data_IF_156754589878
#
_entry.id   IF_156754589878
#
_cell.length_a   1.000
_cell.length_b   1.000
_cell.length_c   1.000
_cell.angle_alpha   90.00
_cell.angle_beta   90.00
_cell.angle_gamma   90.00
#
_symmetry.space_group_name_H-M   'P 1'
#
loop_
_entity.id
_entity.type
_entity.pdbx_description
1 polymer ?
#
# COMPACT_ATOMS: atom_id res chain seq x y z
N UNK A 1 6.73 -3.91 -14.33
CA UNK A 1 7.07 -4.30 -12.36
C UNK A 1 8.35 -5.13 -12.62
N UNK A 2 9.82 -4.62 -12.42
CA UNK A 2 10.36 -5.31 -12.00
C UNK A 2 11.12 -6.39 -11.09
N UNK A 3 10.20 -6.07 -9.77
CA UNK A 3 10.79 -7.01 -8.83
C UNK A 3 9.29 -6.84 -7.96
N UNK A 4 8.82 -8.27 -7.18
CA UNK A 4 8.03 -8.02 -6.03
C UNK A 4 7.81 -9.02 -5.76
N UNK A 5 8.29 -8.50 -4.03
CA UNK A 5 8.15 -9.54 -2.62
C UNK A 5 7.07 -8.99 -2.03
N UNK A 6 5.64 -9.57 -2.15
CA UNK A 6 4.22 -9.17 -1.73
C UNK A 6 3.63 -10.12 -1.05
N UNK A 7 2.93 -10.27 -0.57
CA UNK A 7 2.35 -11.13 0.53
C UNK A 7 0.89 -10.70 0.83
N UNK A 8 -0.15 -10.86 0.96
CA UNK A 8 -1.64 -11.21 1.12
C UNK A 8 -1.56 -11.07 2.73
N UNK A 9 -1.92 -10.16 3.49
CA UNK A 9 -2.13 -9.98 4.78
C UNK A 9 -3.73 -9.81 5.19
N UNK A 10 -4.05 -11.22 5.73
CA UNK A 10 -5.65 -10.52 5.81
C UNK A 10 -5.41 -10.16 7.70
N UNK A 11 -6.56 -9.24 7.32
CA UNK A 11 -6.82 -8.46 8.55
C UNK A 11 -8.44 -8.39 8.51
N UNK A 12 -8.90 -8.01 9.91
CA UNK A 12 -10.33 -7.93 10.01
C UNK A 12 -10.54 -6.51 10.77
N UNK A 13 -11.77 -6.04 10.52
CA UNK A 13 -12.27 -4.72 12.04
C UNK A 13 -13.98 -5.16 11.81
N UNK A 14 -13.90 -4.99 13.48
CA UNK A 14 -15.35 -5.04 13.86
C UNK A 14 -16.05 -3.62 13.26
N UNK A 15 -17.60 -3.73 12.89
CA UNK A 15 -18.21 -2.98 12.52
C UNK A 15 -19.11 -2.47 13.62
N UNK A 16 -19.27 -1.90 14.19
CA UNK A 16 -20.39 -1.43 15.60
C UNK A 16 -21.62 -1.27 14.70
N UNK A 17 -21.22 -0.47 13.77
CA UNK A 17 -22.88 -0.27 12.48
C UNK A 17 -23.25 -1.02 12.27
N UNK A 18 -22.38 -1.97 11.90
CA UNK A 18 -23.19 -3.12 10.77
C UNK A 18 -23.55 -4.54 11.62
N UNK A 19 -22.80 -4.29 12.96
CA UNK A 19 -22.82 -5.49 13.96
C UNK A 19 -22.03 -6.95 13.58
N UNK A 20 -21.00 -6.27 12.48
CA UNK A 20 -20.34 -7.49 11.52
C UNK A 20 -18.68 -7.69 11.67
N UNK A 21 -17.56 -8.44 11.20
CA UNK A 21 -16.63 -8.09 10.87
C UNK A 21 -16.31 -7.98 9.58
N UNK A 22 -15.88 -6.87 9.43
CA UNK A 22 -15.42 -6.85 7.65
C UNK A 22 -14.05 -6.87 7.45
N UNK A 23 -13.94 -7.55 6.73
CA UNK A 23 -12.33 -7.99 5.57
C UNK A 23 -11.79 -6.56 5.00
N UNK A 24 -10.89 -6.49 5.85
CA UNK A 24 -9.71 -5.77 5.04
C UNK A 24 -8.25 -5.92 4.49
N UNK A 25 -8.32 -7.22 4.06
CA UNK A 25 -7.34 -7.98 3.21
C UNK A 25 -6.40 -6.97 2.51
N UNK A 26 -4.87 -6.77 2.31
CA UNK A 26 -4.74 -6.14 1.48
C UNK A 26 -2.89 -6.37 1.09
N UNK A 27 -2.29 -6.40 0.40
CA UNK A 27 -0.91 -6.28 -0.12
C UNK A 27 0.18 -5.80 0.63
N UNK A 28 1.36 -6.38 1.22
CA UNK A 28 2.20 -5.92 2.19
C UNK A 28 3.55 -6.80 2.21
N UNK A 29 4.64 -5.91 2.03
CA UNK A 29 5.99 -5.77 1.47
C UNK A 29 6.21 -4.95 -0.08
N UNK A 30 7.37 -5.42 -0.43
CA UNK A 30 8.32 -4.52 -1.47
C UNK A 30 7.84 -4.60 -2.89
N UNK A 31 7.29 -3.79 -3.83
CA UNK A 31 7.23 -4.01 -5.23
C UNK A 31 8.65 -2.97 -6.23
N UNK A 32 9.21 -3.03 -7.02
CA UNK A 32 10.05 -2.17 -7.84
C UNK A 32 9.66 -2.25 -8.72
N UNK A 33 9.08 -1.12 -9.33
CA UNK A 33 8.68 -0.58 -11.15
C UNK A 33 9.91 0.26 -11.85
N UNK A 34 9.90 -0.11 -13.22
CA UNK A 34 10.97 0.36 -14.30
C UNK A 34 10.35 0.52 -15.23
N UNK A 35 10.50 1.85 -16.09
CA UNK A 35 10.25 2.47 -17.33
C UNK A 35 10.10 4.07 -17.12
N UNK A 36 9.29 4.70 -18.22
CA UNK A 36 8.96 5.78 -17.92
C UNK A 36 8.17 6.19 -16.93
N UNK A 37 8.57 6.43 -14.83
CA UNK A 37 7.54 6.67 -14.40
C UNK A 37 7.69 8.01 -14.29
N UNK A 38 8.78 9.07 -14.30
CA UNK A 38 8.81 10.17 -13.88
C UNK A 38 7.44 11.26 -14.32
N UNK A 39 6.33 11.14 -15.07
CA UNK A 39 5.06 11.97 -15.00
C UNK A 39 4.23 11.02 -14.16
N UNK A 40 4.29 10.07 -13.57
CA UNK A 40 3.48 9.81 -12.36
C UNK A 40 4.27 9.82 -10.93
N UNK A 41 5.87 10.28 -10.95
CA UNK A 41 6.10 10.88 -9.71
C UNK A 41 5.27 11.32 -8.62
N UNK A 42 4.36 12.59 -9.23
CA UNK A 42 3.49 13.08 -8.37
C UNK A 42 2.59 12.85 -7.57
N UNK A 43 1.78 12.29 -8.52
CA UNK A 43 0.93 11.27 -7.96
C UNK A 43 1.47 10.17 -6.75
N UNK A 44 2.83 9.65 -7.35
CA UNK A 44 3.28 8.26 -6.33
C UNK A 44 3.69 9.03 -5.08
N UNK A 45 4.55 10.19 -5.17
CA UNK A 45 4.56 10.95 -3.92
C UNK A 45 3.51 11.53 -2.63
N UNK A 46 2.11 11.96 -3.77
CA UNK A 46 1.20 12.53 -2.77
C UNK A 46 0.54 10.77 -2.09
N UNK A 47 1.10 9.49 -2.92
CA UNK A 47 0.66 8.31 -2.11
C UNK A 47 0.78 7.77 -0.82
N UNK A 48 2.26 8.62 -0.77
CA UNK A 48 2.68 8.19 0.50
C UNK A 48 2.58 8.70 2.06
N UNK A 49 1.53 10.14 1.44
CA UNK A 49 0.77 11.19 2.61
C UNK A 49 -0.65 10.55 2.74
N UNK A 50 -1.11 10.34 1.52
CA UNK A 50 -2.06 9.69 1.47
C UNK A 50 -2.89 8.57 1.30
N UNK A 51 -1.67 8.01 1.05
CA UNK A 51 -2.39 6.23 0.95
C UNK A 51 -2.81 5.72 -0.25
N UNK A 52 -2.94 4.34 -0.54
CA UNK A 52 -3.51 4.56 -1.87
C UNK A 52 -4.75 3.40 -1.64
N UNK A 53 -5.80 2.93 -2.34
CA UNK A 53 -6.55 2.31 -2.46
C UNK A 53 -8.09 2.22 -1.45
N UNK A 54 -8.65 0.80 -0.74
CA UNK A 54 -9.60 0.92 -0.08
C UNK A 54 -9.15 1.17 1.39
N UNK A 55 -9.69 2.00 1.96
CA UNK A 55 -9.83 1.88 3.16
C UNK A 55 -8.62 2.57 3.90
N UNK A 56 -7.91 3.61 3.13
CA UNK A 56 -7.16 4.61 3.45
C UNK A 56 -7.42 5.50 4.90
N UNK A 57 -8.45 5.50 5.39
CA UNK A 57 -8.99 6.35 6.42
C UNK A 57 -8.74 4.67 7.54
N UNK A 58 -8.73 4.23 7.13
CA UNK A 58 -8.41 3.11 8.19
C UNK A 58 -6.68 2.66 8.45
N UNK A 59 -5.66 3.15 7.77
CA UNK A 59 -4.65 3.02 7.45
C UNK A 59 -4.01 1.88 6.51
N UNK A 60 -4.90 1.67 5.82
CA UNK A 60 -4.51 0.94 4.61
C UNK A 60 -3.54 1.44 3.26
N UNK A 61 -3.02 0.85 2.66
CA UNK A 61 -2.10 1.86 1.16
C UNK A 61 -1.07 2.08 2.00
N UNK A 62 -0.90 2.47 2.91
CA UNK A 62 0.64 2.99 3.24
C UNK A 62 1.63 2.98 2.74
N UNK A 63 2.31 3.76 2.02
CA UNK A 63 3.99 2.92 1.64
C UNK A 63 5.09 3.94 1.56
N UNK A 64 5.84 3.77 1.27
CA UNK A 64 6.74 4.71 1.21
C UNK A 64 7.68 4.02 0.11
N UNK A 65 8.51 5.44 -0.69
CA UNK A 65 9.39 5.15 -1.59
C UNK A 65 10.75 4.82 -1.23
N UNK A 66 11.61 3.83 -1.68
CA UNK A 66 12.61 3.81 -1.28
C UNK A 66 13.43 3.23 -1.79
N UNK A 67 15.02 4.18 -2.05
CA UNK A 67 16.43 3.65 -3.29
C UNK A 67 16.57 2.41 -3.47
N UNK A 68 16.30 2.27 -5.24
CA UNK A 68 16.70 0.86 -5.03
C UNK A 68 17.93 0.26 -4.23
N UNK A 69 18.08 -0.81 -3.83
CA UNK A 69 18.82 -1.75 -3.13
C UNK A 69 18.72 -1.54 -1.26
N UNK A 70 17.94 -0.40 -0.62
CA UNK A 70 17.73 -0.03 0.86
C UNK A 70 16.51 -0.86 1.23
N UNK A 71 16.58 -1.83 1.87
CA UNK A 71 15.66 -2.25 2.42
C UNK A 71 15.00 -1.26 3.81
N UNK A 72 13.87 -1.71 4.07
CA UNK A 72 12.89 -0.62 4.94
C UNK A 72 13.17 -1.11 6.64
N UNK A 73 14.03 -0.17 7.12
CA UNK A 73 14.61 -0.52 8.78
C UNK A 73 13.04 -0.21 9.64
#
# INVERSE_FOLDING_TARGET
VKEKNLKWYEWERYSGRQETRLKMGGFVGEITFEGDIEPFMPFIKAGEVLHVGKGTGFGLGKYCITPPGLPLT
#
